data_IF_944992534203
#
_entry.id   IF_944992534203
#
_cell.length_a   1.000
_cell.length_b   1.000
_cell.length_c   1.000
_cell.angle_alpha   90.00
_cell.angle_beta   90.00
_cell.angle_gamma   90.00
#
_symmetry.space_group_name_H-M   'P 1'
#
loop_
_entity.id
_entity.type
_entity.pdbx_description
1 polymer ?
#
# COMPACT_ATOMS: atom_id res chain seq x y z
N UNK A 1 30.24 -0.27 51.28
CA UNK A 1 30.42 0.37 49.98
C UNK A 1 29.87 -1.04 48.91
N UNK A 2 28.88 -0.53 48.05
CA UNK A 2 27.88 -1.34 47.20
C UNK A 2 28.67 -1.98 46.56
N UNK A 3 28.37 -3.12 45.74
CA UNK A 3 27.28 -3.62 45.39
C UNK A 3 26.85 -5.20 44.78
N UNK A 4 25.96 -6.11 45.66
CA UNK A 4 25.71 -7.55 45.57
C UNK A 4 25.45 -7.65 43.46
N UNK A 5 26.52 -8.28 43.40
CA UNK A 5 26.40 -8.75 41.75
C UNK A 5 25.43 -10.16 41.92
N UNK A 6 24.31 -9.99 40.55
CA UNK A 6 24.15 -10.61 40.02
C UNK A 6 22.37 -11.11 39.98
N UNK A 7 21.80 -10.37 39.77
CA UNK A 7 20.34 -9.99 39.23
C UNK A 7 20.43 -9.72 37.85
N UNK A 8 20.16 -10.54 36.97
CA UNK A 8 19.50 -10.33 35.42
C UNK A 8 20.26 -11.62 34.52
N UNK A 9 19.11 -12.76 34.86
CA UNK A 9 19.51 -14.00 33.66
C UNK A 9 18.09 -13.65 33.56
N UNK A 10 16.98 -12.96 33.27
CA UNK A 10 16.27 -13.25 32.45
C UNK A 10 15.74 -11.89 31.46
N UNK A 11 16.24 -10.64 30.88
CA UNK A 11 16.54 -9.98 29.73
C UNK A 11 16.10 -10.60 28.52
N UNK A 12 17.15 -11.31 28.40
CA UNK A 12 17.34 -11.76 26.31
C UNK A 12 16.25 -12.45 26.27
N UNK A 13 15.19 -13.14 26.53
CA UNK A 13 14.34 -13.51 26.70
C UNK A 13 12.99 -13.08 25.71
N UNK A 14 12.96 -11.64 26.22
CA UNK A 14 12.08 -10.57 25.56
C UNK A 14 12.32 -9.76 24.29
N UNK A 15 13.84 -10.01 23.94
CA UNK A 15 13.89 -9.09 22.55
C UNK A 15 13.83 -10.30 21.24
N UNK A 16 13.44 -11.29 21.45
CA UNK A 16 13.81 -12.37 20.24
C UNK A 16 11.80 -12.16 19.67
N UNK A 17 11.49 -12.00 20.86
CA UNK A 17 9.66 -12.08 20.44
C UNK A 17 9.15 -10.79 19.97
N UNK A 18 9.86 -9.31 20.18
CA UNK A 18 9.81 -8.17 19.65
C UNK A 18 10.23 -7.86 18.21
N UNK A 19 11.47 -8.84 18.14
CA UNK A 19 11.95 -9.01 16.52
C UNK A 19 10.71 -9.57 15.44
N UNK A 20 10.31 -10.41 16.44
CA UNK A 20 9.19 -11.63 14.83
C UNK A 20 7.85 -10.12 14.55
N UNK A 21 7.63 -10.02 15.73
CA UNK A 21 6.46 -8.66 15.71
C UNK A 21 6.70 -7.82 14.58
N UNK A 22 7.91 -7.31 14.66
CA UNK A 22 8.65 -6.20 13.97
C UNK A 22 8.85 -6.56 12.55
N UNK A 23 9.19 -7.42 12.36
CA UNK A 23 9.95 -8.13 10.73
C UNK A 23 8.39 -8.48 10.12
N UNK A 24 6.64 -8.93 10.91
CA UNK A 24 5.67 -8.75 9.78
C UNK A 24 5.01 -7.57 9.44
N UNK A 25 5.47 -6.46 10.21
CA UNK A 25 5.58 -4.93 9.90
C UNK A 25 5.60 -4.32 8.66
N UNK A 26 7.20 -4.88 8.66
CA UNK A 26 8.01 -4.46 7.89
C UNK A 26 8.53 -5.25 6.44
N UNK A 27 7.41 -5.90 6.07
CA UNK A 27 7.21 -6.31 4.47
C UNK A 27 6.76 -4.98 3.87
N UNK A 28 7.94 -4.58 3.18
CA UNK A 28 7.77 -4.12 1.69
C UNK A 28 6.81 -4.60 0.90
N UNK A 29 5.91 -4.73 0.55
CA UNK A 29 4.83 -5.07 -0.99
C UNK A 29 6.15 -5.46 -1.82
N UNK A 30 5.97 -6.27 -2.34
CA UNK A 30 6.86 -7.17 -3.45
C UNK A 30 6.32 -5.76 -4.49
N UNK A 31 7.18 -5.60 -5.55
CA UNK A 31 6.49 -5.07 -6.91
C UNK A 31 5.38 -5.48 -7.25
N UNK A 32 5.07 -7.07 -7.65
CA UNK A 32 3.58 -7.45 -7.62
C UNK A 32 2.62 -7.59 -7.22
N UNK A 33 2.70 -7.02 -5.46
CA UNK A 33 1.89 -7.22 -4.88
C UNK A 33 1.47 -5.97 -4.49
N UNK A 34 2.24 -4.73 -4.83
CA UNK A 34 2.19 -3.79 -5.32
C UNK A 34 1.32 -3.19 -6.57
N UNK A 35 1.78 -4.09 -7.57
CA UNK A 35 0.84 -3.91 -8.94
C UNK A 35 -1.03 -3.96 -8.40
N UNK A 36 -0.75 -5.35 -7.92
CA UNK A 36 -1.93 -6.16 -7.48
C UNK A 36 -3.19 -5.31 -6.20
N UNK A 37 -2.49 -4.26 -5.51
CA UNK A 37 -3.10 -3.38 -5.09
C UNK A 37 -3.20 -2.37 -5.59
N UNK A 38 -2.63 -1.56 -6.45
CA UNK A 38 -3.06 -0.31 -7.64
C UNK A 38 -3.79 -0.76 -8.39
N UNK A 39 -4.49 -2.40 -8.71
CA UNK A 39 -5.17 -2.71 -9.85
C UNK A 39 -6.37 -2.74 -9.11
N UNK A 40 -6.51 -3.14 -7.87
CA UNK A 40 -7.66 -3.07 -6.78
C UNK A 40 -8.40 -2.15 -6.70
N UNK A 41 -7.47 -0.85 -6.03
CA UNK A 41 -7.99 0.90 -6.13
C UNK A 41 -8.37 1.08 -7.03
N UNK A 42 -7.63 1.41 -8.49
CA UNK A 42 -8.17 1.79 -9.50
C UNK A 42 -9.60 1.73 -9.89
N UNK A 43 -9.70 -0.30 -9.85
CA UNK A 43 -10.92 -0.56 -10.36
C UNK A 43 -11.88 -0.30 -9.19
N UNK A 44 -11.42 -0.59 -7.98
CA UNK A 44 -12.55 0.12 -6.93
C UNK A 44 -13.07 1.77 -6.49
N UNK A 45 -12.39 2.13 -7.20
CA UNK A 45 -12.57 3.93 -7.60
C UNK A 45 -13.57 4.14 -8.98
N UNK A 46 -13.28 3.44 -9.96
CA UNK A 46 -14.11 3.57 -11.25
C UNK A 46 -15.49 2.61 -10.65
N UNK A 47 -15.77 1.51 -10.34
CA UNK A 47 -16.81 1.51 -9.95
C UNK A 47 -17.64 2.24 -8.70
N UNK A 48 -16.93 2.40 -7.37
CA UNK A 48 -18.02 2.91 -6.39
C UNK A 48 -17.67 3.93 -6.43
N UNK A 49 -16.69 5.07 -6.80
CA UNK A 49 -15.94 6.38 -6.09
C UNK A 49 -16.22 7.27 -7.42
N UNK A 50 -16.65 6.89 -8.63
CA UNK A 50 -16.97 7.48 -9.95
C UNK A 50 -18.36 8.53 -9.72
N UNK A 51 -18.55 9.41 -9.29
CA UNK A 51 -19.89 10.23 -9.24
C UNK A 51 -20.82 9.66 -10.58
N UNK A 52 -22.03 9.67 -10.32
CA UNK A 52 -23.04 9.12 -11.38
C UNK A 52 -23.10 10.44 -12.13
N UNK A 53 -22.75 11.45 -12.02
CA UNK A 53 -22.39 12.54 -13.13
C UNK A 53 -21.64 12.46 -14.26
N UNK A 54 -20.69 11.64 -13.58
CA UNK A 54 -19.18 11.45 -14.10
C UNK A 54 -19.05 10.09 -15.22
N UNK A 55 -19.81 9.17 -14.74
CA UNK A 55 -19.89 7.87 -15.25
C UNK A 55 -21.24 8.09 -16.77
N UNK A 56 -22.01 8.75 -16.79
CA UNK A 56 -22.78 9.29 -17.64
C UNK A 56 -22.20 10.11 -18.68
N UNK A 57 -21.37 10.84 -18.44
CA UNK A 57 -20.35 11.84 -19.25
C UNK A 57 -19.23 10.80 -19.51
N UNK A 58 -18.33 9.70 -18.99
CA UNK A 58 -17.23 8.83 -19.71
C UNK A 58 -17.82 7.93 -20.30
N UNK A 59 -18.63 7.08 -19.65
CA UNK A 59 -19.42 5.78 -20.43
C UNK A 59 -19.51 5.38 -21.86
N UNK A 60 -20.33 6.76 -22.26
CA UNK A 60 -20.34 6.86 -23.92
C UNK A 60 -19.14 7.41 -24.63
N UNK A 61 -17.85 7.65 -24.05
CA UNK A 61 -16.55 8.09 -24.22
C UNK A 61 -16.27 6.95 -24.39
N UNK A 62 -16.23 5.98 -23.16
CA UNK A 62 -15.20 4.91 -22.75
C UNK A 62 -15.56 3.46 -24.33
N UNK A 63 -17.22 3.71 -24.46
CA UNK A 63 -17.71 2.86 -25.49
C UNK A 63 -17.72 2.77 -26.76
N UNK A 64 -17.85 4.52 -26.74
CA UNK A 64 -17.08 4.71 -28.95
C UNK A 64 -15.71 4.89 -29.15
N UNK A 65 -14.88 5.01 -27.88
CA UNK A 65 -13.26 4.60 -27.81
C UNK A 65 -13.00 3.41 -26.64
N UNK A 66 -12.35 2.22 -26.24
CA UNK A 66 -12.20 1.37 -25.73
C UNK A 66 -10.70 1.84 -25.27
N UNK A 67 -9.93 2.49 -26.11
CA UNK A 67 -8.47 2.73 -26.03
C UNK A 67 -8.35 3.91 -25.00
N UNK A 68 -9.31 4.73 -24.95
CA UNK A 68 -9.49 5.90 -24.29
C UNK A 68 -9.95 5.44 -23.01
N UNK A 69 -10.73 3.97 -22.55
CA UNK A 69 -10.95 3.89 -21.26
C UNK A 69 -9.30 3.13 -20.46
N UNK A 70 -8.83 2.18 -21.50
CA UNK A 70 -7.63 1.86 -21.15
C UNK A 70 -6.66 3.02 -20.91
N UNK A 71 -6.05 4.06 -21.39
CA UNK A 71 -5.40 5.72 -21.22
C UNK A 71 -6.02 5.77 -19.63
N UNK A 72 -7.37 5.92 -19.78
CA UNK A 72 -7.90 6.00 -17.96
C UNK A 72 -7.48 5.49 -17.01
N UNK A 73 -7.39 4.18 -16.91
CA UNK A 73 -7.28 3.07 -16.39
C UNK A 73 -5.55 2.90 -15.94
N UNK A 74 -4.61 3.56 -17.08
CA UNK A 74 -3.29 3.64 -17.38
C UNK A 74 -2.50 4.74 -16.27
N UNK A 75 -3.41 5.73 -16.26
CA UNK A 75 -2.79 7.18 -15.76
C UNK A 75 -3.68 6.95 -13.90
N UNK A 76 -4.71 6.46 -13.70
CA UNK A 76 -5.06 5.93 -12.48
C UNK A 76 -3.63 5.40 -11.95
N UNK A 77 -3.82 3.98 -12.77
CA UNK A 77 -2.39 3.28 -11.89
C UNK A 77 -1.01 4.36 -11.61
N UNK A 78 -0.70 4.81 -12.72
CA UNK A 78 0.01 5.70 -12.04
C UNK A 78 0.34 6.49 -10.83
N UNK A 79 -0.82 7.35 -11.06
CA UNK A 79 -0.90 8.13 -9.84
C UNK A 79 -0.81 7.07 -8.17
N UNK A 80 -2.15 6.12 -8.39
CA UNK A 80 -2.12 5.74 -7.47
C UNK A 80 -1.11 4.70 -6.59
N UNK A 81 -0.12 4.56 -7.71
CA UNK A 81 1.70 3.97 -7.54
C UNK A 81 2.57 4.56 -7.08
N UNK A 82 2.52 6.43 -7.19
CA UNK A 82 3.40 7.14 -6.84
C UNK A 82 3.06 6.98 -5.56
N UNK A 83 1.62 7.35 -5.35
CA UNK A 83 0.73 7.58 -3.83
C UNK A 83 1.18 6.65 -2.89
N UNK A 84 1.27 5.11 -3.30
CA UNK A 84 1.44 4.58 -2.52
C UNK A 84 2.91 3.87 -2.49
N UNK A 85 4.16 4.23 -3.56
CA UNK A 85 5.44 4.72 -3.09
C UNK A 85 5.81 5.40 -2.22
N UNK A 86 5.27 6.79 -2.46
CA UNK A 86 5.44 7.79 -1.22
C UNK A 86 5.21 7.76 0.08
N UNK A 87 4.19 6.52 0.96
CA UNK A 87 3.70 6.34 1.58
C UNK A 87 4.85 4.99 2.19
N UNK A 88 5.15 4.56 0.99
CA UNK A 88 6.42 3.40 1.71
C UNK A 88 7.66 3.95 1.81
N UNK A 89 7.77 5.17 1.23
CA UNK A 89 9.70 5.98 1.14
C UNK A 89 9.01 6.82 2.72
N UNK A 90 8.10 7.18 2.85
CA UNK A 90 7.70 8.20 3.74
C UNK A 90 7.44 7.51 5.01
N UNK A 91 7.46 6.13 4.76
CA UNK A 91 7.26 5.55 6.21
C UNK A 91 8.92 5.51 6.46
N UNK A 92 9.95 5.40 5.67
CA UNK A 92 10.86 4.74 6.14
C UNK A 92 11.72 6.24 7.15
N UNK A 93 11.22 6.94 7.09
CA UNK A 93 12.31 8.30 7.49
C UNK A 93 11.68 9.04 8.96
#
# INVERSE_FOLDING_TARGET
MRCDSNETYWDDRRNEADDIITAEACQELTEEELDDEVEKIVLNFIDNSLPEGAAKVLNPIFKNNPSARDRYVDVLNEIVMMGLKDKIIGRAA
#
